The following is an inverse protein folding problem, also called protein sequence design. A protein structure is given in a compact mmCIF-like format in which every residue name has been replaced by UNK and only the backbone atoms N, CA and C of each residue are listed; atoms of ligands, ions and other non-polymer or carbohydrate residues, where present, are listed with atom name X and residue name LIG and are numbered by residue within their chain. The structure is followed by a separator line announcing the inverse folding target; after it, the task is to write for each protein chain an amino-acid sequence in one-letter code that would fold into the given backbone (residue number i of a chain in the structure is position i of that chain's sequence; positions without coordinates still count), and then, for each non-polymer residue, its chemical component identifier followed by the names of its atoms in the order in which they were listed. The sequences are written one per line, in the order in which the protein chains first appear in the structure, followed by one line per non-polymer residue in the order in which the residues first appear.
data_IF_371917198215
#
_entry.id   IF_371917198215
#
_cell.length_a   1.000
_cell.length_b   1.000
_cell.length_c   1.000
_cell.angle_alpha   90.00
_cell.angle_beta   90.00
_cell.angle_gamma   90.00
#
_symmetry.space_group_name_H-M   'P 1'
#
loop_
_entity.id
_entity.type
_entity.pdbx_description
1 polymer ?
#
# COMPACT_ATOMS: atom_id res chain seq x y z
N UNK A 1 -32.17 32.71 33.29
CA UNK A 1 -30.73 33.45 33.31
C UNK A 1 -29.43 31.87 33.23
N UNK A 2 -28.61 31.74 32.01
CA UNK A 2 -27.52 30.69 32.28
C UNK A 2 -28.17 29.47 32.74
N UNK A 3 -27.74 28.17 31.70
CA UNK A 3 -27.14 28.18 30.13
C UNK A 3 -26.77 26.49 30.29
N UNK A 4 -26.83 25.89 29.25
CA UNK A 4 -26.87 24.76 29.36
C UNK A 4 -25.82 24.69 28.25
N UNK A 5 -24.76 24.10 28.49
CA UNK A 5 -23.65 23.54 27.08
C UNK A 5 -23.90 22.68 26.52
N UNK A 6 -24.51 22.84 25.25
CA UNK A 6 -24.73 21.54 23.94
C UNK A 6 -23.11 20.98 23.95
N UNK A 7 -22.46 19.80 24.81
CA UNK A 7 -21.33 18.76 24.25
C UNK A 7 -21.61 18.59 22.48
N UNK A 8 -21.36 19.09 22.02
CA UNK A 8 -21.17 19.22 20.53
C UNK A 8 -20.57 17.66 20.36
N UNK A 9 -20.67 16.21 20.18
CA UNK A 9 -19.46 15.47 19.91
C UNK A 9 -18.97 15.96 18.05
N UNK A 10 -17.55 15.88 18.01
CA UNK A 10 -17.07 16.48 17.05
C UNK A 10 -17.15 14.63 16.13
N UNK A 11 -17.46 14.89 14.67
CA UNK A 11 -17.39 13.70 14.16
C UNK A 11 -15.79 13.78 13.46
N UNK A 12 -15.28 12.57 13.60
CA UNK A 12 -14.18 12.39 12.58
C UNK A 12 -14.32 12.77 11.05
N UNK A 13 -13.09 13.30 10.84
CA UNK A 13 -13.28 13.75 9.32
C UNK A 13 -13.83 12.78 8.44
N UNK A 14 -14.83 12.90 7.28
CA UNK A 14 -14.76 12.10 5.70
C UNK A 14 -13.89 12.02 5.59
N UNK A 15 -13.16 11.19 4.52
CA UNK A 15 -12.27 11.03 3.74
C UNK A 15 -12.53 11.76 2.65
N UNK A 16 -13.37 12.28 2.30
CA UNK A 16 -13.77 13.38 1.26
C UNK A 16 -12.39 14.08 0.58
N UNK A 17 -11.90 14.17 -0.34
CA UNK A 17 -10.83 15.12 -0.83
C UNK A 17 -11.36 16.68 -0.03
N UNK A 18 -10.20 17.31 1.12
CA UNK A 18 -10.79 18.40 1.66
C UNK A 18 -10.54 19.17 0.09
N UNK A 19 -11.47 20.74 0.35
CA UNK A 19 -11.25 21.87 -0.51
C UNK A 19 -9.70 22.17 -0.48
N UNK A 20 -8.93 22.24 -1.30
CA UNK A 20 -7.73 23.06 -1.63
C UNK A 20 -6.32 21.88 -1.64
N UNK A 21 -6.96 21.14 -2.21
CA UNK A 21 -5.61 19.29 -2.21
C UNK A 21 -5.24 20.18 -3.20
N UNK A 22 -3.71 20.25 -3.73
CA UNK A 22 -2.24 20.61 -4.31
C UNK A 22 -2.73 19.78 -5.76
N UNK A 23 -2.87 20.78 -7.03
CA UNK A 23 -3.18 20.05 -7.93
C UNK A 23 -2.03 18.72 -8.11
N UNK A 24 -1.99 17.94 -8.92
CA UNK A 24 -0.73 17.18 -9.26
C UNK A 24 0.46 17.73 -10.37
N UNK A 25 1.60 18.03 -10.08
CA UNK A 25 2.66 18.45 -10.96
C UNK A 25 3.16 17.62 -11.91
N UNK A 26 2.54 17.81 -13.34
CA UNK A 26 3.24 16.82 -14.22
C UNK A 26 4.56 17.21 -14.60
N UNK A 27 5.57 16.47 -14.69
CA UNK A 27 6.98 16.08 -14.89
C UNK A 27 7.13 15.04 -15.71
N UNK A 28 8.38 15.39 -16.51
CA UNK A 28 8.86 14.75 -17.99
C UNK A 28 10.56 14.45 -17.42
N UNK A 29 11.11 13.55 -17.74
CA UNK A 29 11.97 12.60 -17.93
C UNK A 29 12.62 11.95 -19.48
N UNK A 30 13.19 12.77 -19.89
CA UNK A 30 13.08 12.72 -21.74
C UNK A 30 11.75 11.97 -22.26
N UNK A 31 12.13 10.81 -22.63
CA UNK A 31 10.82 10.12 -23.04
C UNK A 31 9.69 9.69 -21.91
N UNK A 32 9.85 9.78 -20.82
CA UNK A 32 9.03 9.45 -19.74
C UNK A 32 8.42 10.82 -19.46
N UNK A 33 7.15 10.40 -18.87
CA UNK A 33 5.94 11.25 -18.15
C UNK A 33 5.59 10.99 -17.14
N UNK A 34 4.90 11.81 -16.20
CA UNK A 34 4.67 11.13 -14.99
C UNK A 34 3.67 11.90 -14.17
N UNK A 35 3.40 11.90 -12.88
CA UNK A 35 2.90 13.36 -12.47
C UNK A 35 3.50 12.72 -10.75
N UNK A 36 3.23 14.35 -10.07
CA UNK A 36 3.79 13.83 -8.24
C UNK A 36 2.40 14.50 -7.60
N UNK A 37 2.13 14.03 -6.55
CA UNK A 37 1.13 14.28 -5.52
C UNK A 37 1.41 14.99 -4.33
N UNK A 38 1.67 16.21 -4.36
CA UNK A 38 2.21 16.63 -3.31
C UNK A 38 1.53 16.64 -1.96
N UNK A 39 0.33 16.38 -1.76
CA UNK A 39 -0.29 15.95 -0.61
C UNK A 39 0.26 14.69 -0.06
N UNK A 40 0.55 13.56 -1.07
CA UNK A 40 1.63 12.33 -0.41
C UNK A 40 2.59 12.04 -1.08
N UNK A 41 3.20 12.67 -1.24
CA UNK A 41 4.82 12.43 -2.17
C UNK A 41 4.96 11.53 -2.96
N UNK A 42 3.86 11.28 -3.54
CA UNK A 42 3.87 10.02 -4.24
C UNK A 42 4.10 10.25 -6.18
N UNK A 43 4.87 10.17 -6.45
CA UNK A 43 5.16 9.58 -7.91
C UNK A 43 4.11 8.85 -8.54
N UNK A 44 3.54 8.91 -9.41
CA UNK A 44 2.73 8.08 -10.28
C UNK A 44 2.33 8.46 -11.78
N UNK A 45 2.24 6.90 -12.25
CA UNK A 45 2.05 7.01 -13.41
C UNK A 45 2.91 7.53 -14.48
N UNK A 46 4.05 6.51 -14.43
CA UNK A 46 5.26 7.15 -14.73
C UNK A 46 5.36 6.33 -16.44
N UNK A 47 5.21 6.75 -17.83
CA UNK A 47 4.92 6.00 -18.77
C UNK A 47 6.03 6.25 -19.67
N UNK A 48 5.93 5.32 -20.56
CA UNK A 48 6.26 5.52 -21.93
C UNK A 48 5.56 5.44 -23.36
N UNK A 49 5.11 6.82 -23.44
CA UNK A 49 4.09 6.43 -24.03
C UNK A 49 2.53 6.24 -23.89
N UNK A 50 1.70 5.47 -24.22
CA UNK A 50 0.75 4.53 -23.90
C UNK A 50 0.92 3.50 -22.68
N UNK A 51 2.56 2.94 -22.61
CA UNK A 51 2.80 1.99 -21.91
C UNK A 51 2.80 2.84 -20.14
N UNK A 52 2.31 2.07 -19.18
CA UNK A 52 2.47 2.40 -17.60
C UNK A 52 3.73 1.13 -17.55
N UNK A 53 4.71 1.96 -17.38
CA UNK A 53 6.32 1.62 -16.81
C UNK A 53 6.30 1.30 -15.51
N UNK A 54 5.97 2.23 -14.80
CA UNK A 54 5.91 2.30 -12.93
C UNK A 54 4.38 2.76 -13.07
N UNK A 55 3.71 1.97 -12.24
CA UNK A 55 2.10 2.39 -11.51
C UNK A 55 2.67 3.83 -10.07
N UNK A 56 3.66 3.47 -9.64
CA UNK A 56 3.91 4.32 -8.73
C UNK A 56 4.97 4.13 -7.55
N UNK A 57 5.51 5.46 -6.94
CA UNK A 57 6.91 5.33 -6.43
C UNK A 57 6.46 6.17 -5.19
N UNK A 58 6.49 5.60 -3.47
CA UNK A 58 6.04 6.30 -2.43
C UNK A 58 6.62 6.07 -1.36
N UNK A 59 7.17 6.70 -0.70
CA UNK A 59 7.42 6.24 0.43
C UNK A 59 6.04 6.14 2.11
N UNK A 60 6.59 4.39 2.85
CA UNK A 60 5.67 4.48 3.91
C UNK A 60 6.21 4.12 4.93
N UNK A 61 5.36 4.86 6.10
CA UNK A 61 6.21 5.33 7.36
C UNK A 61 5.14 4.27 8.30
N UNK A 62 5.38 2.89 8.84
CA UNK A 62 3.89 2.37 9.35
C UNK A 62 4.35 2.16 10.63
N UNK A 63 3.85 1.90 11.98
CA UNK A 63 3.57 1.80 13.27
C UNK A 63 3.35 0.18 13.36
N UNK A 64 3.68 -0.58 14.88
CA UNK A 64 3.55 -2.19 14.91
C UNK A 64 2.43 -2.78 14.87
N UNK A 65 1.20 -2.18 14.56
CA UNK A 65 -0.25 -2.38 14.02
C UNK A 65 -0.40 -1.81 12.63
N UNK A 66 0.58 -1.91 11.50
CA UNK A 66 0.66 -1.16 9.93
C UNK A 66 0.08 -0.40 10.38
N UNK A 67 -0.52 0.71 11.16
CA UNK A 67 -0.94 1.86 10.43
C UNK A 67 0.07 2.67 10.02
N UNK A 68 -0.62 3.54 9.02
CA UNK A 68 0.08 4.42 8.16
C UNK A 68 0.49 5.96 8.48
N UNK A 69 1.59 6.24 9.12
CA UNK A 69 1.39 7.66 9.44
C UNK A 69 1.73 8.93 7.72
N UNK A 70 0.67 9.02 7.62
CA UNK A 70 0.58 9.97 6.51
C UNK A 70 1.90 11.08 6.42
N UNK A 71 2.27 11.58 5.33
CA UNK A 71 2.90 12.51 5.62
C UNK A 71 2.69 14.02 5.18
N UNK A 72 2.71 14.82 5.99
CA UNK A 72 3.03 16.48 6.08
C UNK A 72 4.00 17.53 5.79
N UNK A 73 4.07 17.35 3.91
CA UNK A 73 4.85 17.64 3.05
C UNK A 73 5.05 19.62 3.03
N UNK A 74 6.22 19.78 3.05
CA UNK A 74 6.55 21.09 3.24
C UNK A 74 7.52 21.53 2.21
N UNK A 75 7.76 22.91 2.59
CA UNK A 75 9.27 23.57 1.25
C UNK A 75 9.48 22.68 0.08
N UNK A 76 8.41 22.56 -0.49
CA UNK A 76 8.11 21.90 -2.25
C UNK A 76 9.08 22.84 -2.83
N UNK A 77 10.17 22.57 -3.11
CA UNK A 77 10.92 23.39 -4.62
C UNK A 77 10.40 22.65 -5.39
N UNK A 78 10.61 23.54 -6.66
CA UNK A 78 10.16 22.15 -8.30
C UNK A 78 11.11 23.67 -9.33
N UNK A 79 11.57 22.83 -9.96
CA UNK A 79 12.68 22.83 -11.24
C UNK A 79 12.32 22.30 -12.27
N UNK A 80 10.94 22.45 -13.45
CA UNK A 80 10.45 21.91 -14.17
C UNK A 80 11.30 22.54 -15.61
N UNK A 81 11.30 21.66 -16.46
CA UNK A 81 12.03 22.20 -17.69
C UNK A 81 11.51 20.76 -18.50
N UNK A 82 11.97 21.28 -20.32
CA UNK A 82 10.94 20.29 -21.35
C UNK A 82 11.20 18.82 -21.10
N UNK A 83 12.81 18.48 -21.10
CA UNK A 83 12.95 16.93 -20.48
C UNK A 83 13.51 16.66 -19.22
N UNK A 84 13.21 17.37 -18.16
CA UNK A 84 14.05 16.79 -17.11
C UNK A 84 13.41 17.73 -16.25
N UNK A 85 13.30 17.07 -14.84
CA UNK A 85 13.04 18.21 -13.49
C UNK A 85 13.80 18.11 -12.23
N UNK A 86 14.23 18.48 -10.96
CA UNK A 86 14.43 18.56 -9.91
C UNK A 86 13.32 19.05 -9.04
N UNK A 87 12.72 17.94 -7.94
CA UNK A 87 11.78 18.68 -6.85
C UNK A 87 12.84 18.12 -5.52
N UNK A 88 12.33 18.61 -4.56
CA UNK A 88 12.90 18.78 -3.43
C UNK A 88 11.79 19.10 -2.10
N UNK A 89 11.63 18.55 -1.20
CA UNK A 89 10.27 19.11 -0.26
C UNK A 89 10.79 17.84 1.19
N UNK A 90 10.19 18.88 2.26
CA UNK A 90 10.44 18.29 3.71
C UNK A 90 8.88 17.34 3.73
N UNK A 91 8.89 16.06 4.60
CA UNK A 91 7.86 15.69 4.82
C UNK A 91 8.10 14.65 6.40
N UNK A 92 6.87 15.18 7.64
CA UNK A 92 6.63 15.06 8.88
C UNK A 92 5.67 13.67 8.84
N UNK A 93 5.78 12.55 9.62
CA UNK A 93 4.83 11.74 9.68
C UNK A 93 5.01 11.54 11.11
N UNK A 94 3.45 12.18 11.51
CA UNK A 94 2.95 11.97 12.76
C UNK A 94 1.61 11.25 12.95
N UNK A 95 1.83 10.11 13.81
CA UNK A 95 0.66 9.41 14.35
C UNK A 95 0.96 8.94 15.24
N UNK A 96 -0.14 8.91 16.70
CA UNK A 96 0.32 8.08 17.96
C UNK A 96 2.15 8.13 18.47
N UNK A 97 2.43 7.29 18.54
CA UNK A 97 4.18 7.32 18.97
C UNK A 97 4.79 7.25 17.55
N UNK A 98 4.29 7.34 16.56
CA UNK A 98 5.26 7.66 15.61
C UNK A 98 5.63 9.39 15.34
N UNK A 99 6.78 9.39 15.40
CA UNK A 99 7.08 10.79 14.59
C UNK A 99 8.29 10.52 14.01
N UNK A 100 8.51 11.05 12.49
CA UNK A 100 9.54 10.51 11.68
C UNK A 100 9.17 11.70 10.53
N UNK A 101 10.50 12.38 10.46
CA UNK A 101 10.66 13.33 9.43
C UNK A 101 11.49 12.89 8.52
N UNK A 102 11.50 13.23 6.81
CA UNK A 102 12.92 13.19 6.07
C UNK A 102 12.61 14.28 4.73
N UNK A 103 13.92 14.29 4.58
CA UNK A 103 13.55 15.08 2.90
C UNK A 103 13.56 13.81 1.85
N UNK A 104 12.59 14.52 1.23
CA UNK A 104 12.60 13.87 -0.53
C UNK A 104 13.60 14.49 -1.18
N UNK A 105 14.00 14.23 -2.46
CA UNK A 105 14.33 14.63 -3.20
C UNK A 105 14.05 13.74 -4.80
N UNK A 106 13.31 14.04 -6.02
CA UNK A 106 13.22 13.69 -6.97
C UNK A 106 14.09 14.54 -8.30
N UNK A 107 14.83 13.70 -9.16
CA UNK A 107 15.47 13.84 -10.41
C UNK A 107 15.09 12.88 -11.66
N UNK A 108 14.50 13.57 -12.60
CA UNK A 108 14.37 13.14 -14.16
C UNK A 108 15.08 13.59 -15.05
N UNK A 109 15.90 13.26 -15.68
CA UNK A 109 16.72 13.37 -16.56
C UNK A 109 16.46 13.34 -18.10
N UNK A 110 16.92 14.18 -18.97
CA UNK A 110 16.85 13.92 -20.57
C UNK A 110 17.00 12.60 -21.10
N UNK A 111 17.73 12.13 -20.49
CA UNK A 111 17.85 10.63 -20.90
C UNK A 111 17.28 9.60 -20.65
N UNK A 112 15.56 9.57 -19.35
CA UNK A 112 14.90 9.01 -19.33
C UNK A 112 15.06 8.59 -17.50
N UNK A 113 16.04 8.47 -17.16
CA UNK A 113 16.83 8.61 -15.80
C UNK A 113 15.56 9.01 -14.63
N UNK A 114 15.37 8.53 -14.12
CA UNK A 114 14.12 8.68 -12.31
C UNK A 114 14.71 8.30 -11.26
N UNK A 115 15.36 9.43 -10.42
CA UNK A 115 15.65 9.14 -9.24
C UNK A 115 14.97 9.79 -7.85
N UNK A 116 14.35 9.06 -7.16
CA UNK A 116 14.13 8.84 -5.99
C UNK A 116 14.83 8.75 -4.94
N UNK A 117 14.99 9.63 -4.05
CA UNK A 117 15.54 9.88 -2.49
C UNK A 117 14.77 10.18 -1.65
N UNK A 118 15.14 9.75 -0.07
CA UNK A 118 14.91 9.54 1.02
C UNK A 118 15.98 9.67 2.45
N UNK A 119 16.15 10.57 2.57
CA UNK A 119 16.55 11.14 4.29
C UNK A 119 15.99 11.09 5.02
N UNK A 120 15.93 10.41 6.00
CA UNK A 120 15.17 10.51 6.98
C UNK A 120 15.45 10.08 8.80
N UNK A 121 15.22 10.77 9.94
CA UNK A 121 15.07 10.67 11.15
C UNK A 121 14.00 10.41 11.83
N UNK A 122 14.40 8.98 12.84
CA UNK A 122 13.26 9.16 14.17
C UNK A 122 13.43 10.11 14.78
N UNK A 123 12.60 11.21 15.09
CA UNK A 123 12.66 12.06 16.38
C UNK A 123 11.92 11.70 17.76
N UNK A 124 11.43 10.27 17.52
CA UNK A 124 11.10 9.74 19.00
C UNK A 124 11.63 8.12 18.80
N UNK A 125 11.22 7.45 20.09
CA UNK A 125 11.36 6.08 20.26
C UNK A 125 10.07 5.15 19.70
N UNK A 126 9.57 4.58 18.86
CA UNK A 126 8.17 4.05 18.37
C UNK A 126 8.77 2.80 17.75
N UNK A 127 7.56 1.54 17.29
CA UNK A 127 7.81 0.44 17.12
C UNK A 127 7.43 0.64 15.53
N UNK A 128 8.10 -0.30 14.90
CA UNK A 128 7.99 -0.10 13.23
C UNK A 128 7.55 -1.37 12.68
N UNK A 129 6.59 -1.65 11.38
CA UNK A 129 6.81 -2.63 10.83
C UNK A 129 7.63 -2.14 9.49
N UNK A 130 7.45 -1.01 8.95
CA UNK A 130 8.19 -0.57 7.72
C UNK A 130 8.38 1.21 7.67
N UNK A 131 9.42 1.45 7.58
CA UNK A 131 9.84 2.67 7.05
C UNK A 131 10.79 2.62 5.76
N UNK A 132 9.73 3.08 4.84
CA UNK A 132 10.63 2.81 3.42
C UNK A 132 10.27 3.16 2.03
N UNK A 133 10.47 2.61 0.90
CA UNK A 133 10.17 3.08 -0.33
C UNK A 133 9.46 2.03 -0.75
N UNK A 134 8.17 2.22 -1.38
CA UNK A 134 7.23 0.82 -2.63
C UNK A 134 7.15 1.46 -3.58
N UNK A 135 7.57 0.59 -4.68
CA UNK A 135 7.05 0.59 -6.08
C UNK A 135 5.94 -0.24 -6.31
N UNK A 136 5.19 0.31 -6.95
CA UNK A 136 4.23 -0.70 -7.50
C UNK A 136 4.23 -0.93 -9.27
N UNK A 137 3.78 -2.17 -9.46
CA UNK A 137 4.41 -2.47 -10.71
C UNK A 137 3.18 -2.36 -11.55
N UNK A 138 2.87 -1.77 -12.59
CA UNK A 138 0.77 -2.01 -13.18
C UNK A 138 0.86 -3.65 -13.68
N UNK A 139 -0.24 -3.59 -13.47
CA UNK A 139 -0.44 -5.34 -13.67
C UNK A 139 -0.82 -5.45 -15.58
N UNK A 140 -1.20 -4.66 -15.88
CA UNK A 140 -1.92 -5.02 -17.43
C UNK A 140 -0.18 -5.37 -18.12
N UNK A 141 0.55 -4.26 -17.84
CA UNK A 141 1.78 -4.50 -18.61
C UNK A 141 3.35 -5.42 -17.95
N UNK A 142 2.87 -5.71 -16.58
CA UNK A 142 4.09 -6.74 -15.77
C UNK A 142 3.16 -7.87 -15.84
N UNK A 143 2.34 -8.64 -16.11
CA UNK A 143 1.30 -9.94 -15.70
C UNK A 143 1.91 -11.24 -16.67
N UNK A 144 2.73 -11.76 -16.72
CA UNK A 144 3.52 -12.61 -17.27
C UNK A 144 4.80 -12.26 -17.95
N UNK A 145 4.88 -10.82 -17.88
CA UNK A 145 6.09 -10.14 -18.55
C UNK A 145 7.05 -10.85 -18.26
N UNK A 146 8.12 -11.00 -18.90
CA UNK A 146 9.27 -11.18 -18.77
C UNK A 146 10.54 -9.96 -18.26
N UNK A 147 11.38 -10.31 -17.14
CA UNK A 147 11.82 -9.94 -15.94
C UNK A 147 12.90 -10.44 -15.89
N UNK A 148 13.90 -9.68 -14.82
CA UNK A 148 15.24 -9.98 -14.53
C UNK A 148 15.18 -9.35 -12.85
N UNK A 149 15.57 -10.23 -11.89
CA UNK A 149 16.17 -9.72 -10.64
C UNK A 149 17.22 -9.59 -10.51
N UNK A 150 18.03 -9.02 -9.82
CA UNK A 150 19.38 -8.54 -9.86
C UNK A 150 19.40 -8.76 -7.60
N UNK A 151 20.02 -9.65 -7.52
CA UNK A 151 20.00 -10.15 -5.73
C UNK A 151 20.90 -9.49 -5.36
N UNK A 152 21.37 -9.14 -4.13
CA UNK A 152 21.40 -8.86 -2.93
C UNK A 152 23.28 -9.45 -3.22
N UNK A 153 23.38 -10.39 -3.48
CA UNK A 153 24.40 -11.03 -3.42
C UNK A 153 25.51 -10.73 -5.37
N UNK A 154 24.38 -9.61 -6.04
CA UNK A 154 24.89 -9.58 -6.88
C UNK A 154 24.39 -10.67 -8.40
N UNK A 155 23.57 -11.42 -7.97
CA UNK A 155 23.15 -12.57 -9.06
C UNK A 155 22.29 -11.90 -10.16
N UNK A 156 22.13 -12.19 -11.23
CA UNK A 156 21.25 -11.69 -12.14
C UNK A 156 20.15 -12.95 -12.01
N UNK A 157 18.94 -12.90 -12.28
CA UNK A 157 18.03 -13.79 -12.14
C UNK A 157 17.03 -14.19 -13.21
N UNK A 158 17.10 -14.33 -14.54
CA UNK A 158 16.07 -14.26 -15.59
C UNK A 158 15.10 -14.99 -15.01
N UNK A 159 13.82 -14.24 -14.99
CA UNK A 159 11.84 -14.95 -14.54
C UNK A 159 11.43 -14.39 -15.38
N UNK A 160 9.71 -14.05 -14.86
CA UNK A 160 8.80 -13.69 -15.21
C UNK A 160 8.06 -13.07 -14.00
N UNK A 161 7.57 -11.77 -14.10
CA UNK A 161 6.38 -11.77 -13.27
C UNK A 161 5.39 -12.87 -13.19
N UNK A 162 4.66 -13.19 -12.04
CA UNK A 162 3.12 -14.10 -12.16
C UNK A 162 2.21 -14.03 -12.84
N UNK A 163 2.09 -14.74 -14.27
CA UNK A 163 0.27 -14.42 -14.85
C UNK A 163 -0.48 -15.10 -13.88
N UNK A 164 -0.56 -15.66 -13.28
CA UNK A 164 -1.88 -16.02 -12.25
C UNK A 164 -1.09 -15.96 -11.12
N UNK A 165 -2.19 -15.41 -9.70
CA UNK A 165 -1.73 -14.65 -8.24
C UNK A 165 -1.13 -16.33 -8.07
N UNK A 166 0.20 -15.62 -7.05
CA UNK A 166 1.54 -16.18 -6.80
C UNK A 166 1.60 -15.76 -5.09
N UNK A 167 1.45 -16.96 -4.48
CA UNK A 167 1.87 -15.87 -2.84
C UNK A 167 3.47 -15.61 -3.07
N UNK A 168 3.44 -14.45 -1.83
CA UNK A 168 5.26 -13.79 -2.46
C UNK A 168 6.11 -14.77 -2.06
N UNK A 169 6.12 -15.41 -1.04
CA UNK A 169 7.49 -16.37 -0.39
C UNK A 169 8.23 -17.78 -1.10
N UNK A 170 6.94 -18.24 -1.56
CA UNK A 170 7.04 -19.49 -2.22
C UNK A 170 6.41 -19.82 -3.74
N UNK A 171 6.33 -18.21 -4.55
CA UNK A 171 5.75 -18.62 -5.54
C UNK A 171 6.97 -18.76 -6.37
N UNK A 172 6.28 -19.05 -7.90
CA UNK A 172 7.62 -19.73 -9.01
C UNK A 172 8.30 -18.54 -8.93
N UNK A 173 7.65 -17.43 -9.24
CA UNK A 173 8.26 -16.20 -9.60
C UNK A 173 9.30 -15.26 -8.39
N UNK A 174 8.76 -15.83 -7.50
CA UNK A 174 9.38 -15.08 -6.04
C UNK A 174 10.45 -13.99 -6.33
N UNK A 175 9.97 -13.03 -6.33
CA UNK A 175 11.23 -11.55 -5.77
C UNK A 175 11.56 -11.74 -4.70
N UNK A 176 12.81 -11.95 -4.17
CA UNK A 176 13.63 -11.56 -2.72
C UNK A 176 14.91 -11.14 -3.00
N UNK A 177 15.29 -10.53 -1.79
CA UNK A 177 16.38 -10.25 -1.97
C UNK A 177 17.19 -9.19 -3.22
N UNK A 178 16.02 -8.44 -3.16
CA UNK A 178 16.28 -7.56 -4.54
C UNK A 178 17.11 -6.63 -4.73
N UNK A 179 18.26 -6.15 -5.43
CA UNK A 179 18.84 -4.47 -5.85
C UNK A 179 18.77 -3.96 -6.54
N UNK A 180 17.57 -4.94 -8.01
CA UNK A 180 17.05 -4.40 -9.03
C UNK A 180 16.51 -5.20 -9.27
N UNK A 181 15.13 -4.43 -9.78
CA UNK A 181 14.24 -5.24 -11.21
C UNK A 181 13.96 -4.53 -12.21
N UNK A 182 14.09 -5.41 -13.07
CA UNK A 182 13.90 -5.28 -14.83
C UNK A 182 12.47 -6.02 -15.14
N UNK A 183 12.24 -5.08 -16.06
CA UNK A 183 10.96 -6.19 -16.95
C UNK A 183 10.93 -5.45 -18.27
N UNK A 184 10.54 -6.19 -18.95
CA UNK A 184 10.55 -5.70 -20.38
C UNK A 184 9.43 -4.97 -21.06
N UNK A 185 8.99 -3.82 -21.43
CA UNK A 185 8.13 -2.48 -21.54
C UNK A 185 7.86 -2.33 -23.03
N UNK A 186 9.07 -2.67 -24.09
CA UNK A 186 8.59 -3.28 -25.07
C UNK A 186 9.85 -4.17 -25.76
N UNK A 187 9.92 -4.59 -27.20
CA UNK A 187 10.87 -5.77 -27.77
C UNK A 187 12.34 -4.67 -27.35
N UNK A 188 13.30 -5.44 -26.74
CA UNK A 188 14.44 -5.29 -26.15
C UNK A 188 14.69 -4.01 -25.78
N UNK A 189 13.83 -3.76 -25.02
CA UNK A 189 14.07 -2.15 -24.11
C UNK A 189 12.97 -3.01 -22.73
N UNK A 190 14.21 -2.20 -21.62
CA UNK A 190 13.41 -2.69 -20.38
C UNK A 190 13.77 -1.80 -19.36
N UNK A 191 12.71 -1.48 -18.28
CA UNK A 191 12.74 -0.85 -17.48
C UNK A 191 13.42 -0.79 -16.11
N UNK A 192 14.71 -0.66 -15.67
CA UNK A 192 15.26 -1.32 -14.46
C UNK A 192 14.85 -0.68 -13.79
N UNK A 193 14.49 -1.10 -12.05
CA UNK A 193 14.81 -0.23 -10.85
C UNK A 193 15.51 -0.75 -9.59
N UNK A 194 16.26 0.41 -9.81
CA UNK A 194 17.36 0.03 -8.95
C UNK A 194 17.14 0.29 -7.37
N UNK A 195 17.20 -0.26 -6.70
CA UNK A 195 16.60 0.19 -4.80
C UNK A 195 17.88 -0.30 -4.10
N UNK A 196 18.43 1.23 -3.36
CA UNK A 196 19.50 1.07 -2.24
C UNK A 196 18.71 1.69 -1.05
N UNK A 197 19.68 1.41 0.31
CA UNK A 197 19.34 1.56 1.01
C UNK A 197 18.48 0.84 2.52
N UNK A 198 18.01 -0.40 1.77
CA UNK A 198 17.63 -1.77 2.29
C UNK A 198 17.74 -2.76 1.44
N UNK A 199 17.22 -4.13 1.80
CA UNK A 199 16.84 -5.41 1.09
C UNK A 199 15.66 -4.86 0.92
N UNK A 200 15.45 -5.42 -0.64
CA UNK A 200 13.76 -5.12 -0.96
C UNK A 200 13.38 -6.59 -1.82
N UNK A 201 12.15 -6.84 -1.45
CA UNK A 201 10.99 -7.89 -2.34
C UNK A 201 9.76 -7.43 -2.66
N UNK A 202 9.44 -8.04 -3.47
CA UNK A 202 8.12 -8.46 -4.30
C UNK A 202 6.86 -8.64 -3.96
N UNK A 203 5.36 -8.48 -3.49
CA UNK A 203 4.49 -9.21 -3.44
C UNK A 203 3.40 -9.16 -4.61
N UNK A 204 3.09 -9.90 -5.07
CA UNK A 204 1.69 -9.93 -5.47
C UNK A 204 0.19 -9.51 -4.72
N UNK A 205 0.31 -8.06 -5.39
CA UNK A 205 -0.41 -7.29 -4.35
C UNK A 205 -2.60 -8.09 -5.11
N UNK A 206 -2.69 -8.66 -5.86
CA UNK A 206 -3.99 -9.64 -5.93
C UNK A 206 -4.23 -10.16 -4.70
N UNK A 207 -3.15 -11.04 -3.87
CA UNK A 207 -3.58 -11.75 -2.77
C UNK A 207 -4.52 -10.14 -2.03
N UNK A 208 -4.17 -8.62 -2.02
CA UNK A 208 -4.52 -8.29 -1.20
C UNK A 208 -5.87 -7.22 -1.86
N UNK A 209 -6.52 -7.91 -3.66
CA UNK A 209 -7.43 -7.43 -4.22
C UNK A 209 -7.01 -5.97 -4.67
N UNK A 210 -5.83 -5.63 -4.41
CA UNK A 210 -5.21 -4.39 -5.35
C UNK A 210 -4.67 -4.53 -6.89
N UNK A 211 -4.48 -3.96 -8.08
CA UNK A 211 -4.48 -4.45 -9.19
C UNK A 211 -2.94 -3.80 -9.28
N UNK A 212 -1.89 -4.51 -8.74
CA UNK A 212 -1.01 -4.13 -8.98
C UNK A 212 0.50 -5.12 -8.08
N UNK A 213 1.57 -5.34 -8.52
CA UNK A 213 2.63 -5.78 -7.54
C UNK A 213 3.19 -4.95 -7.15
N UNK A 214 3.79 -4.91 -5.74
CA UNK A 214 4.52 -4.05 -5.10
C UNK A 214 5.69 -4.61 -4.47
N UNK A 215 7.13 -3.87 -5.12
CA UNK A 215 8.28 -4.13 -4.19
C UNK A 215 8.69 -3.13 -3.36
N UNK A 216 9.01 -3.29 -1.90
CA UNK A 216 8.63 -2.70 -0.69
C UNK A 216 10.23 -3.59 0.13
N UNK A 217 10.42 -2.76 1.40
CA UNK A 217 11.53 -2.65 2.34
C UNK A 217 10.73 -2.89 3.42
N UNK A 218 11.50 -3.10 4.27
CA UNK A 218 12.49 -4.80 5.10
C UNK A 218 11.04 -5.96 4.46
N UNK A 219 12.09 -6.91 4.12
CA UNK A 219 11.41 -8.09 3.60
C UNK A 219 10.41 -8.70 5.22
N UNK A 220 9.43 -8.91 5.02
CA UNK A 220 8.73 -9.89 5.88
C UNK A 220 9.26 -11.10 6.22
N UNK A 221 10.08 -11.80 5.80
CA UNK A 221 11.05 -12.71 6.67
C UNK A 221 11.65 -12.04 7.60
N UNK A 222 11.80 -10.68 7.97
CA UNK A 222 12.47 -10.11 8.69
C UNK A 222 11.84 -9.98 10.23
N UNK A 223 12.68 -9.80 11.19
CA UNK A 223 11.82 -9.59 12.41
C UNK A 223 11.01 -8.13 12.40
N UNK A 224 9.66 -8.23 12.79
CA UNK A 224 8.86 -7.11 12.92
C UNK A 224 7.63 -7.53 14.25
N UNK A 225 7.30 -6.52 14.72
CA UNK A 225 7.59 -4.93 14.79
C UNK A 225 9.30 -5.19 15.46
N UNK A 226 9.88 -3.94 15.04
CA UNK A 226 11.30 -3.61 15.22
C UNK A 226 11.27 -2.53 16.43
N UNK A 227 11.87 -1.82 17.24
CA UNK A 227 12.15 -0.68 17.86
C UNK A 227 13.02 0.13 17.01
N UNK A 228 12.48 1.46 16.61
CA UNK A 228 13.66 2.64 16.34
C UNK A 228 13.41 3.64 17.57
N UNK A 229 15.01 3.89 17.67
CA UNK A 229 15.38 5.03 18.56
C UNK A 229 15.44 6.18 17.94
N UNK A 230 15.28 7.70 18.68
CA UNK A 230 15.45 8.62 18.19
C UNK A 230 16.83 8.94 18.04
N UNK A 231 17.05 9.64 17.02
CA UNK A 231 18.19 10.07 16.50
C UNK A 231 18.61 8.96 15.41
N UNK A 232 18.03 7.71 14.94
CA UNK A 232 17.87 6.76 13.88
C UNK A 232 17.79 7.33 12.69
N UNK A 233 18.66 7.30 11.63
CA UNK A 233 18.68 7.83 10.74
C UNK A 233 18.12 6.24 9.26
N UNK A 234 17.62 6.95 7.99
CA UNK A 234 16.78 5.74 7.09
C UNK A 234 17.23 6.81 6.03
N UNK A 235 17.60 6.40 5.33
CA UNK A 235 18.46 6.61 3.65
C UNK A 235 18.04 5.71 2.76
N UNK A 236 17.68 5.83 1.65
CA UNK A 236 17.19 5.32 0.49
C UNK A 236 17.31 5.82 -0.58
N UNK A 237 16.96 4.95 -1.87
CA UNK A 237 16.71 5.69 -3.08
C UNK A 237 16.47 4.81 -3.86
N UNK A 238 15.30 4.85 -4.97
CA UNK A 238 14.77 4.43 -6.51
C UNK A 238 15.35 5.26 -7.32
N UNK A 239 16.16 4.15 -8.45
CA UNK A 239 16.51 4.60 -9.38
C UNK A 239 15.99 3.97 -10.79
N UNK A 240 15.32 4.90 -11.14
CA UNK A 240 14.32 4.25 -12.77
C UNK A 240 15.42 4.50 -14.06
N UNK A 241 15.80 2.95 -15.02
CA UNK A 241 16.45 3.63 -16.18
C UNK A 241 15.38 3.16 -16.93
N UNK A 242 15.44 3.44 -18.55
CA UNK A 242 15.54 2.90 -19.40
C UNK A 242 16.64 2.49 -20.40
N UNK A 243 16.78 0.66 -20.39
CA UNK A 243 18.08 -0.13 -21.43
C UNK A 243 17.76 -0.91 -21.94
N UNK A 244 18.71 -0.40 -22.71
CA UNK A 244 18.38 -1.40 -23.92
C UNK A 244 18.47 -0.68 -25.52
N UNK A 245 17.94 -1.28 -26.51
CA UNK A 245 17.72 -0.22 -28.01
C UNK A 245 16.55 0.02 -27.90
N UNK A 246 16.81 1.54 -28.07
CA UNK A 246 15.45 2.54 -28.24
C UNK A 246 15.01 2.56 -29.40
N UNK A 247 14.10 1.97 -29.12
CA UNK A 247 13.23 1.83 -30.65
C UNK A 247 12.44 3.51 -31.04
N UNK A 248 12.40 3.75 -32.24
CA UNK A 248 12.03 5.14 -32.00
C UNK A 248 10.75 4.99 -31.90
N UNK A 249 10.11 5.52 -30.40
CA UNK A 249 9.15 5.42 -29.70
C UNK A 249 9.02 6.76 -30.42
N UNK A 250 7.54 6.89 -31.17
CA UNK A 250 6.70 8.32 -31.43
C UNK A 250 6.91 9.09 -30.13
N UNK A 251 7.27 10.52 -30.26
CA UNK A 251 6.83 11.27 -29.26
C UNK A 251 5.62 11.03 -29.05
N UNK A 252 4.61 10.85 -27.54
CA UNK A 252 3.71 10.44 -27.56
C UNK A 252 3.18 11.98 -27.16
N UNK A 253 2.06 12.46 -28.12
CA UNK A 253 1.49 13.96 -27.67
C UNK A 253 0.55 13.22 -26.75
N UNK A 254 0.46 12.59 -25.81
CA UNK A 254 -0.43 12.08 -24.83
C UNK A 254 -0.47 13.80 -24.00
N UNK A 255 -1.01 14.10 -24.55
CA UNK A 255 -1.68 15.32 -23.40
C UNK A 255 -2.39 14.06 -22.30
N UNK A 256 -1.67 14.12 -21.01
CA UNK A 256 -1.98 14.17 -20.03
C UNK A 256 -3.49 14.79 -19.59
N UNK A 257 -5.15 14.07 -19.47
CA UNK A 257 -5.94 14.34 -20.10
C UNK A 257 -6.09 15.93 -19.60
N UNK A 258 -6.47 16.92 -20.82
CA UNK A 258 -6.99 18.08 -20.66
C UNK A 258 -7.85 18.72 -19.01
N UNK A 259 -8.03 19.89 -18.61
CA UNK A 259 -8.93 19.85 -18.10
C UNK A 259 -10.22 19.82 -19.36
N UNK A 260 -11.06 18.93 -18.77
CA UNK A 260 -12.40 18.62 -19.84
C UNK A 260 -12.54 17.04 -19.75
N UNK A 261 -11.72 16.06 -19.69
CA UNK A 261 -11.51 14.60 -19.56
C UNK A 261 -13.34 14.04 -18.74
N UNK A 262 -13.95 12.98 -19.61
CA UNK A 262 -15.25 12.74 -19.11
C UNK A 262 -14.96 12.52 -17.86
N UNK A 263 -15.45 13.49 -16.67
CA UNK A 263 -15.71 13.31 -15.29
C UNK A 263 -16.71 11.91 -15.20
N UNK A 264 -16.43 11.28 -14.96
CA UNK A 264 -17.21 10.25 -14.25
C UNK A 264 -17.82 10.19 -12.56
N UNK A 265 -18.66 11.54 -12.91
CA UNK A 265 -19.65 11.54 -11.04
C UNK A 265 -20.28 10.57 -10.98
N UNK A 266 -19.60 9.82 -10.34
CA UNK A 266 -20.90 8.63 -9.48
C UNK A 266 -21.18 9.73 -8.12
N UNK A 267 -22.75 9.78 -8.62
CA UNK A 267 -23.25 10.42 -7.54
C UNK A 267 -23.66 9.20 -6.37
N UNK A 268 -23.39 9.58 -4.92
CA UNK A 268 -24.17 8.84 -3.82
C UNK A 268 -25.49 8.34 -4.06
N UNK A 269 -25.29 7.15 -4.19
CA UNK A 269 -26.93 6.34 -4.23
C UNK A 269 -27.85 6.78 -2.94
N UNK A 270 -28.58 7.78 -3.70
CA UNK A 270 -29.94 8.49 -2.90
C UNK A 270 -30.93 7.32 -2.03
N UNK A 271 -30.65 6.31 -2.31
CA UNK A 271 -31.47 4.96 -1.76
C UNK A 271 -30.64 3.69 -2.39
N UNK A 272 -30.66 2.53 -1.30
CA UNK A 272 -30.59 1.27 -1.81
C UNK A 272 -30.75 1.03 -3.19
N UNK A 273 -30.07 0.43 -4.04
CA UNK A 273 -30.52 -0.21 -5.45
C UNK A 273 -30.70 -1.66 -5.05
N UNK A 274 -30.08 -2.44 -4.25
CA UNK A 274 -29.91 -3.75 -3.68
C UNK A 274 -29.77 -3.83 -2.46
N UNK A 275 -30.99 -4.89 -1.99
CA UNK A 275 -30.67 -5.54 -0.39
C UNK A 275 -29.26 -5.65 0.06
N UNK A 276 -28.97 -4.92 1.23
CA UNK A 276 -27.70 -5.84 1.86
C UNK A 276 -27.35 -6.87 1.97
N UNK A 277 -25.98 -7.49 1.85
CA UNK A 277 -26.17 -8.81 1.94
C UNK A 277 -26.74 -8.77 3.65
N UNK A 278 -26.92 -10.07 3.84
CA UNK A 278 -27.31 -10.29 5.41
C UNK A 278 -25.84 -10.48 5.96
N UNK A 279 -25.37 -9.60 6.86
CA UNK A 279 -23.44 -8.92 7.63
C UNK A 279 -23.36 -9.61 9.02
N UNK A 280 -22.72 -10.40 9.22
CA UNK A 280 -22.26 -10.96 10.25
C UNK A 280 -21.14 -10.87 10.76
N UNK A 281 -20.63 -11.23 11.80
CA UNK A 281 -19.65 -10.97 12.61
C UNK A 281 -18.73 -11.91 12.85
N UNK A 282 -17.36 -12.22 12.64
CA UNK A 282 -16.30 -13.20 13.83
C UNK A 282 -16.29 -13.16 14.74
N UNK A 283 -16.50 -14.36 16.18
CA UNK A 283 -16.34 -14.13 17.27
C UNK A 283 -14.66 -13.50 17.59
N UNK A 284 -14.78 -12.71 18.96
CA UNK A 284 -13.86 -11.45 18.89
C UNK A 284 -13.12 -12.98 19.45
N UNK A 285 -11.38 -12.12 18.71
CA UNK A 285 -9.97 -13.21 19.08
C UNK A 285 -9.12 -12.69 20.15
N UNK A 286 -10.22 -11.34 21.22
CA UNK A 286 -9.38 -11.17 22.41
C UNK A 286 -9.65 -12.37 23.97
N UNK A 287 -10.25 -13.42 23.38
CA UNK A 287 -10.38 -14.62 24.43
C UNK A 287 -11.48 -14.43 25.50
N UNK A 288 -12.00 -12.97 25.65
CA UNK A 288 -13.15 -12.83 26.66
C UNK A 288 -14.36 -12.62 26.24
N UNK A 289 -15.38 -12.76 27.38
CA UNK A 289 -16.60 -12.37 26.74
C UNK A 289 -16.89 -10.88 26.53
N UNK A 290 -17.76 -10.38 25.44
CA UNK A 290 -18.16 -8.47 25.29
C UNK A 290 -18.73 -8.24 26.44
N UNK A 291 -17.80 -6.96 26.41
CA UNK A 291 -18.24 -6.33 27.65
C UNK A 291 -20.03 -5.82 27.44
N UNK A 292 -20.54 -5.29 28.23
CA UNK A 292 -22.06 -4.18 28.13
C UNK A 292 -22.03 -3.27 27.15
N UNK A 293 -20.48 -2.26 26.93
CA UNK A 293 -20.43 -1.13 25.87
C UNK A 293 -20.06 -2.01 24.83
N UNK A 294 -19.15 -2.71 24.80
CA UNK A 294 -19.59 -3.76 23.06
C UNK A 294 -21.00 -4.17 22.32
N UNK A 295 -21.54 -4.66 23.67
CA UNK A 295 -23.16 -5.67 23.48
C UNK A 295 -23.77 -4.51 22.73
N UNK A 296 -24.08 -3.23 23.17
CA UNK A 296 -24.67 -2.04 23.16
C UNK A 296 -24.55 -1.82 21.76
N UNK A 297 -23.39 -1.62 21.57
CA UNK A 297 -22.43 -0.87 20.43
C UNK A 297 -23.12 -2.18 18.72
N UNK A 298 -22.78 -3.30 19.08
CA UNK A 298 -22.78 -4.41 18.08
C UNK A 298 -24.59 -4.34 18.42
N UNK A 299 -25.18 -4.73 18.93
CA UNK A 299 -26.77 -4.49 18.93
C UNK A 299 -27.89 -3.55 18.09
N UNK A 300 -26.55 -2.53 17.55
CA UNK A 300 -26.78 -0.71 17.28
C UNK A 300 -26.86 -1.26 15.12
N UNK A 301 -25.92 -2.16 14.96
CA UNK A 301 -25.96 -2.63 13.75
C UNK A 301 -27.04 -3.83 13.31
N UNK A 302 -27.55 -4.30 11.98
CA UNK A 302 -28.32 -4.92 11.52
C UNK A 302 -27.52 -5.81 11.30
N UNK A 303 -27.61 -6.90 12.46
CA UNK A 303 -26.04 -8.15 12.50
C UNK A 303 -27.10 -9.42 12.03
N UNK A 304 -26.85 -10.15 11.07
CA UNK A 304 -27.66 -11.29 11.28
C UNK A 304 -27.35 -12.61 11.49
N UNK A 305 -25.81 -12.79 11.89
CA UNK A 305 -25.18 -13.64 12.45
C UNK A 305 -23.87 -13.56 13.35
N UNK A 306 -23.79 -14.12 13.96
CA UNK A 306 -22.47 -14.60 14.82
C UNK A 306 -21.11 -15.51 14.25
N UNK A 307 -20.27 -15.61 13.52
CA UNK A 307 -19.79 -16.49 12.93
C UNK A 307 -18.58 -16.98 14.06
N UNK A 308 -18.43 -18.49 13.79
CA UNK A 308 -17.76 -19.47 15.04
C UNK A 308 -16.98 -20.26 14.57
N UNK A 309 -15.61 -20.47 14.82
CA UNK A 309 -14.74 -21.15 13.90
C UNK A 309 -14.27 -22.22 14.86
N UNK A 310 -15.25 -23.45 15.07
CA UNK A 310 -14.50 -24.39 15.94
C UNK A 310 -13.92 -25.50 15.90
N UNK A 311 -12.49 -25.87 16.12
CA UNK A 311 -11.90 -26.64 15.74
C UNK A 311 -11.77 -27.59 17.03
N UNK A 312 -12.86 -29.22 16.36
CA UNK A 312 -12.56 -29.84 17.74
C UNK A 312 -11.47 -30.77 17.87
N UNK A 313 -10.42 -30.47 17.41
CA UNK A 313 -9.28 -30.94 17.64
C UNK A 313 -8.18 -30.15 18.77
N UNK A 314 -8.91 -29.25 19.25
CA UNK A 314 -8.57 -27.79 20.20
C UNK A 314 -9.36 -28.41 21.51
N UNK A 315 -8.61 -28.42 22.57
CA UNK A 315 -8.70 -28.84 24.05
C UNK A 315 -10.19 -27.79 24.80
N UNK A 316 -9.74 -26.81 24.16
CA UNK A 316 -11.11 -25.57 24.49
C UNK A 316 -11.86 -25.61 23.39
N UNK A 317 -12.29 -25.89 22.48
CA UNK A 317 -13.51 -26.36 21.70
C UNK A 317 -14.68 -26.20 22.54
N UNK A 318 -15.27 -26.80 23.66
CA UNK A 318 -15.96 -26.75 24.41
C UNK A 318 -16.71 -25.27 24.42
N UNK A 319 -15.40 -24.50 25.32
CA UNK A 319 -15.46 -23.35 26.02
C UNK A 319 -15.85 -21.95 24.84
N UNK A 320 -15.49 -22.19 23.84
CA UNK A 320 -15.30 -21.84 22.57
C UNK A 320 -16.62 -21.33 21.78
N UNK A 321 -17.24 -22.12 21.62
CA UNK A 321 -18.62 -23.47 21.61
C UNK A 321 -19.44 -22.28 22.46
N UNK A 322 -19.85 -22.48 23.93
CA UNK A 322 -20.44 -21.94 24.93
C UNK A 322 -20.41 -20.38 25.10
N UNK A 323 -19.12 -19.96 24.48
CA UNK A 323 -19.12 -18.26 24.84
C UNK A 323 -19.58 -18.05 23.50
N UNK A 324 -19.63 -18.29 22.19
CA UNK A 324 -19.88 -17.84 20.86
C UNK A 324 -22.07 -18.38 20.89
N UNK A 325 -22.46 -19.71 21.51
CA UNK A 325 -23.78 -19.40 21.85
C UNK A 325 -24.42 -18.56 22.76
N UNK A 326 -23.81 -18.49 23.75
CA UNK A 326 -24.09 -16.99 24.59
C UNK A 326 -24.25 -15.53 24.30
N UNK A 327 -22.70 -15.26 23.55
CA UNK A 327 -22.73 -14.06 22.94
C UNK A 327 -23.58 -14.03 21.80
N UNK A 328 -23.65 -14.60 20.98
CA UNK A 328 -24.87 -14.52 19.69
C UNK A 328 -26.51 -14.58 20.68
N UNK A 329 -26.96 -15.40 21.39
CA UNK A 329 -27.34 -15.03 22.15
C UNK A 329 -28.31 -13.37 22.98
N UNK A 330 -26.82 -13.29 23.57
CA UNK A 330 -26.95 -11.89 23.92
C UNK A 330 -26.99 -10.39 22.94
N UNK A 331 -27.03 -11.01 21.64
CA UNK A 331 -26.90 -9.83 20.48
C UNK A 331 -27.99 -9.93 19.54
N UNK A 332 -28.93 -11.44 20.38
CA UNK A 332 -30.51 -11.79 19.57
C UNK A 332 -30.03 -11.78 17.99
N UNK A 333 -28.62 -12.86 17.76
CA UNK A 333 -28.34 -13.05 16.27
C UNK A 333 -28.19 -14.18 16.13
N UNK A 334 -27.75 -15.15 14.92
CA UNK A 334 -27.76 -16.26 14.71
C UNK A 334 -26.78 -16.18 14.92
N UNK A 335 -26.49 -17.85 15.06
CA UNK A 335 -25.05 -18.59 15.04
C UNK A 335 -24.77 -19.28 13.91
N UNK A 336 -23.90 -18.76 12.93
CA UNK A 336 -22.80 -19.61 12.04
C UNK A 336 -21.87 -20.49 12.81
N UNK A 337 -22.13 -21.69 12.42
CA UNK A 337 -20.86 -22.24 12.89
C UNK A 337 -19.80 -22.97 12.00
N UNK A 338 -18.53 -22.75 12.19
CA UNK A 338 -17.66 -23.95 11.02
C UNK A 338 -16.61 -24.23 11.65
N UNK A 339 -17.44 -25.96 11.65
CA UNK A 339 -16.35 -26.60 12.15
C UNK A 339 -15.07 -27.23 11.55
N UNK A 340 -14.25 -27.36 11.89
CA UNK A 340 -12.83 -27.87 11.71
C UNK A 340 -12.88 -29.21 12.57
N UNK A 341 -13.03 -30.30 11.39
CA UNK A 341 -12.76 -31.34 12.30
C UNK A 341 -11.47 -31.96 11.93
N UNK A 342 -10.61 -32.54 13.19
CA UNK A 342 -9.28 -33.18 13.36
C UNK A 342 -8.76 -33.88 11.91
N UNK A 343 -7.68 -33.88 11.48
CA UNK A 343 -7.59 -34.77 9.95
C UNK A 343 -7.62 -36.40 11.00
N UNK A 344 -8.15 -37.20 10.00
CA UNK A 344 -8.02 -38.74 10.31
C UNK A 344 -6.46 -39.31 10.31
N UNK A 345 -6.07 -39.90 11.34
CA UNK A 345 -4.92 -40.28 11.44
C UNK A 345 -4.91 -41.83 10.29
N UNK A 346 -5.34 -41.35 9.13
CA UNK A 346 -5.15 -42.63 8.32
C UNK A 346 -3.96 -42.88 7.99
N UNK A 347 -3.18 -43.76 8.25
CA UNK A 347 -1.66 -44.38 8.71
C UNK A 347 -1.24 -44.63 7.22
#
# INVERSE_FOLDING_TARGET
MKSEMDAKASRPPESGRGPGAAEPLRLRAGPLTMFFEPATAFLRRIRLGEVEVIRGIYAAVRDRNWGTALPIISNLKSQISNGSFALSFDAECGQGDVHFRWQGEITGAPDGTVKFSFDGEALANFWRNRIGFCVLHPIRECAGARARQTRTDGRVVECRFPDTIEPQIFGRSSFQDLRAVAHEVAAGLWAEVEFDGDVFEMEDQRNWTDASFKTYCTPLAMPFPVEIRAGTRVCQSITLRLVGARASFRESRVEVAEPGAPQVTLPPPTAPRLPMPRLGLGLASHGGPLTDRELARLRSLPLAHLRVDVKLGAVDWPTVWERAAGEARQLGIGLELALHLPRSDDG
#
